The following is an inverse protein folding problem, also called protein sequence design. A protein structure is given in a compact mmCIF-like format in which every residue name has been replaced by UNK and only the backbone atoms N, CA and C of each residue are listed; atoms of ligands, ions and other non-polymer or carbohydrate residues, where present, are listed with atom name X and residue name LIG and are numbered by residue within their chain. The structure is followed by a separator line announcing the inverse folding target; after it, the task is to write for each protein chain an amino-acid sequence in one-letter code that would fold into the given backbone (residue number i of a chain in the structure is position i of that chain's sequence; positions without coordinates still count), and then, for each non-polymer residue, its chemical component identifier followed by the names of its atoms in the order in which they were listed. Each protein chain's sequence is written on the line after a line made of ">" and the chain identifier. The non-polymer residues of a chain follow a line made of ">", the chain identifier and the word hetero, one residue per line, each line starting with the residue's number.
data_IF_555106402090
#
_entry.id   IF_555106402090
#
_cell.length_a   1.000
_cell.length_b   1.000
_cell.length_c   1.000
_cell.angle_alpha   90.00
_cell.angle_beta   90.00
_cell.angle_gamma   90.00
#
_symmetry.space_group_name_H-M   'P 1'
#
loop_
_entity.id
_entity.type
_entity.pdbx_description
1 polymer ?
#
# COMPACT_ATOMS: atom_id res chain seq x y z
N UNK A 1 -56.03 48.31 50.95
CA UNK A 1 -54.77 48.49 51.52
C UNK A 1 -53.99 47.40 50.72
N UNK A 2 -52.57 47.78 50.53
CA UNK A 2 -51.93 46.54 49.89
C UNK A 2 -51.49 45.49 49.05
N UNK A 3 -50.50 45.75 48.24
CA UNK A 3 -50.00 44.58 47.23
C UNK A 3 -49.21 43.88 48.24
N UNK A 4 -48.42 42.72 47.04
CA UNK A 4 -48.49 41.40 46.03
C UNK A 4 -47.67 40.57 46.78
N UNK A 5 -47.33 39.54 45.33
CA UNK A 5 -46.13 38.33 45.89
C UNK A 5 -46.93 37.41 44.83
N UNK A 6 -46.68 37.00 43.59
CA UNK A 6 -45.24 37.11 43.15
C UNK A 6 -44.52 35.56 43.10
N UNK A 7 -43.76 34.79 42.03
CA UNK A 7 -42.91 33.72 42.26
C UNK A 7 -43.46 32.74 42.22
N UNK A 8 -43.51 31.25 41.82
CA UNK A 8 -41.99 30.70 40.50
C UNK A 8 -42.52 29.97 39.20
N UNK A 9 -42.13 30.66 38.52
CA UNK A 9 -41.71 30.02 37.16
C UNK A 9 -40.59 29.11 37.17
N UNK A 10 -40.37 27.81 36.52
CA UNK A 10 -39.28 26.83 36.93
C UNK A 10 -39.41 25.80 36.69
N UNK A 11 -38.73 25.23 35.20
CA UNK A 11 -37.92 23.78 35.13
C UNK A 11 -39.22 22.62 34.37
N UNK A 12 -38.50 21.66 33.53
CA UNK A 12 -37.48 21.54 32.55
C UNK A 12 -37.67 20.50 31.81
N UNK A 13 -37.87 20.83 30.33
CA UNK A 13 -37.26 19.97 29.35
C UNK A 13 -36.59 18.95 29.35
N UNK A 14 -36.81 17.99 29.13
CA UNK A 14 -35.32 17.00 29.47
C UNK A 14 -35.26 15.92 27.90
N UNK A 15 -34.94 16.59 27.32
CA UNK A 15 -33.89 15.99 25.86
C UNK A 15 -33.15 14.74 26.51
N UNK A 16 -33.22 13.95 25.83
CA UNK A 16 -31.50 12.88 25.99
C UNK A 16 -31.03 13.29 24.95
N UNK A 17 -30.09 13.35 25.53
CA UNK A 17 -28.66 13.98 24.80
C UNK A 17 -28.40 12.33 24.15
N UNK A 18 -28.38 11.82 23.20
CA UNK A 18 -27.37 10.70 22.40
C UNK A 18 -25.79 11.49 22.77
N UNK A 19 -25.14 10.55 23.93
CA UNK A 19 -23.91 10.54 24.06
C UNK A 19 -23.36 8.91 23.64
N UNK A 20 -23.21 8.25 22.29
CA UNK A 20 -22.46 6.92 22.01
C UNK A 20 -20.95 7.89 22.02
N UNK A 21 -20.49 7.51 22.79
CA UNK A 21 -18.91 7.54 22.76
C UNK A 21 -18.50 6.01 21.73
N UNK A 22 -17.79 6.48 20.35
CA UNK A 22 -17.01 5.71 20.01
C UNK A 22 -15.66 5.56 19.93
N UNK A 23 -15.14 4.98 20.87
CA UNK A 23 -13.85 4.74 20.48
C UNK A 23 -12.81 4.45 19.39
N UNK A 24 -13.02 5.12 18.60
CA UNK A 24 -12.15 5.59 17.82
C UNK A 24 -10.39 5.02 18.02
N UNK A 25 -10.21 3.16 17.78
CA UNK A 25 -8.86 3.01 18.20
C UNK A 25 -8.06 3.56 16.79
N UNK A 26 -7.11 4.09 16.72
CA UNK A 26 -6.16 4.37 15.89
C UNK A 26 -5.32 2.93 15.29
N UNK A 27 -5.17 2.52 13.68
CA UNK A 27 -4.68 2.03 13.05
C UNK A 27 -5.59 0.39 12.89
N UNK A 28 -6.73 0.58 12.65
CA UNK A 28 -7.49 -1.03 11.46
C UNK A 28 -7.72 -0.26 10.79
N UNK A 29 -7.10 -0.04 9.62
CA UNK A 29 -7.99 -0.11 8.22
C UNK A 29 -8.78 -1.03 7.95
N UNK A 30 -10.23 -1.14 7.70
CA UNK A 30 -11.05 -2.20 6.79
C UNK A 30 -10.03 -2.70 5.99
N UNK A 31 -10.29 -4.12 6.05
CA UNK A 31 -9.68 -4.75 4.69
C UNK A 31 -9.51 -4.64 3.53
N UNK A 32 -10.97 -4.31 3.08
CA UNK A 32 -11.12 -4.11 1.90
C UNK A 32 -10.12 -2.78 1.69
N UNK A 33 -10.30 -1.67 2.29
CA UNK A 33 -9.25 -0.25 1.65
C UNK A 33 -8.17 -0.22 1.81
N UNK A 34 -7.72 -1.73 2.83
CA UNK A 34 -6.19 -2.02 2.99
C UNK A 34 -5.52 -2.27 1.36
N UNK A 35 -6.51 -3.54 0.85
CA UNK A 35 -6.14 -4.21 -0.45
C UNK A 35 -6.33 -3.13 -1.47
N UNK A 36 -7.52 -2.20 -1.60
CA UNK A 36 -7.54 -0.88 -2.85
C UNK A 36 -6.48 0.18 -2.67
N UNK A 37 -5.63 -0.10 -1.34
CA UNK A 37 -3.94 0.89 -1.89
C UNK A 37 -3.42 0.50 -2.77
N UNK A 38 -3.50 -1.06 -2.96
CA UNK A 38 -2.16 -1.69 -4.01
C UNK A 38 -3.26 -1.50 -5.74
N UNK A 39 -4.31 -1.27 -5.71
CA UNK A 39 -5.01 -0.87 -6.70
C UNK A 39 -4.31 -0.27 -7.89
N UNK A 40 -3.55 0.35 -7.75
CA UNK A 40 -2.83 1.36 -8.78
C UNK A 40 -1.72 0.68 -9.29
N UNK A 41 -0.84 0.06 -8.67
CA UNK A 41 0.49 -0.69 -8.64
C UNK A 41 0.05 -2.28 -9.45
N UNK A 42 -0.89 -2.81 -8.78
CA UNK A 42 -1.81 -4.02 -9.66
C UNK A 42 -1.95 -3.73 -10.91
N UNK A 43 -3.09 -2.55 -11.20
CA UNK A 43 -3.44 -1.90 -12.55
C UNK A 43 -2.09 -1.85 -13.56
N UNK A 44 -0.96 -0.66 -13.21
CA UNK A 44 0.34 -0.30 -13.65
C UNK A 44 1.14 -1.96 -13.57
N UNK A 45 1.41 -3.18 -13.47
CA UNK A 45 1.78 -4.27 -13.35
C UNK A 45 1.27 -4.98 -14.54
N UNK A 46 -0.05 -4.94 -14.61
CA UNK A 46 -0.64 -5.81 -15.00
C UNK A 46 -1.29 -5.15 -16.79
N UNK A 47 -1.50 -4.18 -16.70
CA UNK A 47 -2.10 -3.12 -17.98
C UNK A 47 -0.74 -2.90 -18.44
N UNK A 48 0.21 -1.78 -18.02
CA UNK A 48 1.61 -1.21 -18.81
C UNK A 48 2.33 -2.56 -18.95
N UNK A 49 2.74 -3.58 -18.17
CA UNK A 49 4.00 -4.38 -18.01
C UNK A 49 3.31 -5.66 -18.74
N UNK A 50 1.82 -5.90 -18.85
CA UNK A 50 1.46 -6.88 -19.62
C UNK A 50 1.33 -8.50 -18.22
N UNK A 51 1.56 -8.33 -17.21
CA UNK A 51 2.23 -9.16 -16.04
C UNK A 51 1.01 -9.46 -15.59
N UNK A 52 1.13 -11.00 -15.23
CA UNK A 52 -0.07 -11.55 -13.99
C UNK A 52 0.29 -11.55 -12.90
N UNK A 53 -0.84 -10.69 -12.00
CA UNK A 53 -0.29 -10.47 -10.47
C UNK A 53 -1.41 -10.67 -9.81
N UNK A 54 -1.11 -11.10 -8.79
CA UNK A 54 -2.10 -11.20 -7.33
C UNK A 54 -2.29 -9.94 -6.14
N UNK A 55 -2.72 -9.77 -5.93
CA UNK A 55 -3.05 -8.78 -4.42
C UNK A 55 -4.10 -9.09 -3.32
N UNK A 56 -2.82 -9.16 -2.68
CA UNK A 56 -3.75 -9.86 -0.82
C UNK A 56 -3.26 -8.94 0.18
N UNK A 57 -4.12 -8.80 1.26
CA UNK A 57 -3.34 -7.87 2.41
C UNK A 57 -2.36 -8.75 3.12
N UNK A 58 -1.41 -7.56 3.53
CA UNK A 58 -0.16 -7.89 4.20
C UNK A 58 -0.03 -6.74 5.14
N UNK A 59 0.80 -7.45 5.71
CA UNK A 59 1.87 -6.14 7.08
C UNK A 59 3.16 -6.23 6.82
N UNK A 60 3.56 -4.85 6.70
CA UNK A 60 5.31 -4.51 6.41
C UNK A 60 5.73 -4.20 7.46
N UNK A 61 6.91 -4.41 8.01
CA UNK A 61 7.77 -3.80 8.77
C UNK A 61 8.34 -3.09 8.44
N UNK A 62 7.60 -1.50 8.27
CA UNK A 62 8.89 -0.34 8.69
C UNK A 62 9.99 -0.11 9.61
N UNK A 63 10.88 -0.54 8.56
CA UNK A 63 12.82 -0.28 9.88
C UNK A 63 12.57 1.20 10.24
N UNK A 64 11.70 2.19 9.26
CA UNK A 64 12.06 3.57 9.90
C UNK A 64 11.48 4.18 10.87
N UNK A 65 10.62 2.92 11.58
CA UNK A 65 9.57 3.91 12.68
C UNK A 65 9.42 2.94 13.87
N UNK A 66 10.04 1.44 13.32
CA UNK A 66 9.95 0.13 14.00
C UNK A 66 8.03 -0.13 13.96
N UNK A 67 7.54 -0.20 13.27
CA UNK A 67 5.86 -0.25 13.29
C UNK A 67 5.73 -1.55 12.16
N UNK A 68 4.77 -2.26 12.41
CA UNK A 68 3.88 -3.08 11.53
C UNK A 68 2.74 -2.39 10.97
N UNK A 69 3.18 -1.60 9.84
CA UNK A 69 2.11 -1.22 9.51
C UNK A 69 0.95 -1.89 8.42
N UNK A 70 -0.30 -2.27 9.00
CA UNK A 70 -1.16 -2.94 7.86
C UNK A 70 -1.25 -2.01 6.47
N UNK A 71 -0.63 -3.51 5.32
CA UNK A 71 -0.36 -2.71 4.12
C UNK A 71 -0.47 -3.74 2.58
N UNK A 72 -0.77 -3.93 1.96
CA UNK A 72 -1.24 -4.55 0.41
C UNK A 72 -0.02 -5.24 -0.03
N UNK A 73 0.20 -6.46 -0.30
CA UNK A 73 1.33 -6.83 -1.43
C UNK A 73 0.31 -6.99 -2.84
N UNK A 74 1.39 -6.83 -3.77
CA UNK A 74 1.16 -7.14 -4.93
C UNK A 74 2.29 -8.18 -5.25
N UNK A 75 2.05 -9.43 -5.79
CA UNK A 75 2.92 -10.65 -6.26
C UNK A 75 2.75 -10.48 -7.87
N UNK A 76 3.52 -10.25 -8.61
CA UNK A 76 3.34 -10.53 -10.26
C UNK A 76 4.45 -11.08 -11.21
N UNK A 77 4.09 -11.66 -11.86
CA UNK A 77 5.26 -12.59 -13.05
C UNK A 77 4.89 -12.06 -14.29
N UNK A 78 6.44 -11.80 -14.75
CA UNK A 78 6.62 -11.17 -15.81
C UNK A 78 7.57 -12.04 -17.25
N UNK A 79 7.51 -12.18 -18.24
CA UNK A 79 8.31 -12.30 -19.09
C UNK A 79 9.00 -11.69 -19.80
N UNK A 80 10.09 -11.40 -19.99
CA UNK A 80 11.47 -10.25 -20.36
C UNK A 80 12.20 -11.10 -21.21
N UNK A 81 12.66 -10.41 -22.77
CA UNK A 81 13.81 -10.48 -23.61
C UNK A 81 15.34 -10.09 -23.00
N UNK A 82 15.07 -8.95 -21.86
CA UNK A 82 15.84 -8.27 -21.38
C UNK A 82 16.75 -8.70 -20.18
N UNK A 83 18.03 -8.41 -20.20
CA UNK A 83 18.41 -8.75 -18.80
C UNK A 83 17.98 -8.06 -17.88
N UNK A 84 18.37 -8.90 -16.52
CA UNK A 84 17.22 -8.37 -14.81
C UNK A 84 17.55 -6.86 -15.16
N UNK A 85 18.97 -6.34 -14.86
CA UNK A 85 19.34 -4.94 -14.59
C UNK A 85 18.12 -3.93 -15.80
N UNK A 86 18.41 -4.48 -16.77
CA UNK A 86 17.61 -3.71 -18.32
C UNK A 86 15.89 -3.81 -17.71
N UNK A 87 15.74 -4.48 -17.18
CA UNK A 87 14.02 -5.16 -17.30
C UNK A 87 13.69 -4.10 -15.85
N UNK A 88 14.33 -4.48 -14.65
CA UNK A 88 14.45 -3.43 -13.25
C UNK A 88 14.22 -2.11 -14.03
N UNK A 89 15.36 -1.41 -14.36
CA UNK A 89 15.28 0.03 -15.49
C UNK A 89 14.37 0.36 -16.26
N UNK A 90 14.30 -0.31 -17.16
CA UNK A 90 12.59 0.22 -17.80
C UNK A 90 11.34 -0.33 -16.58
N UNK A 91 11.50 -1.21 -15.73
CA UNK A 91 10.11 -0.79 -14.86
C UNK A 91 9.71 0.06 -14.14
N UNK A 92 11.13 0.91 -13.77
CA UNK A 92 11.32 2.27 -13.21
C UNK A 92 11.47 3.52 -13.92
N UNK A 93 11.97 3.06 -14.56
CA UNK A 93 11.51 4.64 -15.85
C UNK A 93 10.13 4.41 -16.35
N UNK A 94 9.35 3.59 -16.62
CA UNK A 94 7.90 3.87 -16.52
C UNK A 94 7.04 3.90 -15.36
N UNK A 95 7.32 3.51 -14.13
CA UNK A 95 7.03 4.42 -12.98
C UNK A 95 7.05 5.43 -12.41
N UNK A 96 8.62 5.81 -12.37
CA UNK A 96 8.42 7.88 -12.80
C UNK A 96 7.96 8.38 -13.37
N UNK A 97 7.58 7.92 -14.95
CA UNK A 97 7.01 8.36 -16.00
C UNK A 97 4.92 8.45 -15.56
N UNK A 98 4.68 7.41 -14.92
CA UNK A 98 3.59 7.58 -14.18
C UNK A 98 3.55 8.10 -13.11
N UNK A 99 4.10 9.34 -12.43
CA UNK A 99 3.87 10.30 -11.58
C UNK A 99 4.48 9.87 -9.92
N UNK A 100 4.89 8.24 -9.90
CA UNK A 100 5.84 8.01 -9.22
C UNK A 100 6.69 8.38 -8.88
N UNK A 101 7.18 8.96 -7.21
CA UNK A 101 8.33 9.73 -7.08
C UNK A 101 9.16 9.02 -5.70
N UNK A 102 10.22 9.14 -5.88
CA UNK A 102 11.25 8.82 -5.06
C UNK A 102 11.05 8.92 -3.51
N UNK A 103 10.47 8.34 -2.52
CA UNK A 103 10.68 8.69 -0.76
C UNK A 103 12.61 8.61 -0.59
N UNK A 104 12.87 9.20 -0.47
CA UNK A 104 14.74 9.39 -0.02
C UNK A 104 14.31 8.83 0.85
N UNK A 105 15.25 7.88 1.56
CA UNK A 105 15.55 6.82 2.93
C UNK A 105 16.59 6.62 3.28
N UNK A 106 17.18 7.58 4.09
CA UNK A 106 18.57 7.94 4.63
C UNK A 106 19.65 6.80 4.64
N UNK A 107 19.10 5.41 4.77
CA UNK A 107 19.78 3.97 4.09
C UNK A 107 19.66 3.72 2.62
N UNK A 108 19.62 4.58 2.00
CA UNK A 108 19.51 4.21 0.10
C UNK A 108 20.59 3.76 0.03
N UNK A 109 21.04 2.37 -0.25
CA UNK A 109 22.43 1.57 -0.88
C UNK A 109 22.38 1.78 -2.59
N UNK A 110 23.27 1.48 -2.65
CA UNK A 110 23.58 1.73 -4.49
C UNK A 110 23.23 0.41 -5.03
N UNK A 111 23.27 -0.75 -4.15
CA UNK A 111 22.70 -1.65 -4.68
C UNK A 111 21.06 -2.64 -3.54
N UNK A 112 20.19 -1.24 -3.42
CA UNK A 112 18.85 -1.81 -2.86
C UNK A 112 18.15 -2.98 -3.07
N UNK A 113 17.89 -4.01 -2.43
CA UNK A 113 16.65 -5.25 -2.87
C UNK A 113 15.42 -4.46 -3.36
N UNK A 114 14.84 -3.64 -2.76
CA UNK A 114 14.18 -2.54 -2.92
C UNK A 114 13.88 -1.33 -3.15
N UNK A 115 13.25 -0.97 -3.85
CA UNK A 115 13.57 0.87 -4.18
C UNK A 115 11.95 1.41 -3.23
N UNK A 116 11.85 2.31 -2.47
CA UNK A 116 10.34 3.14 -1.79
C UNK A 116 10.03 3.81 -2.96
N UNK A 117 9.07 3.78 -3.35
CA UNK A 117 8.22 5.07 -4.27
C UNK A 117 7.04 5.25 -3.67
N UNK A 118 6.48 6.45 -4.29
CA UNK A 118 5.35 7.37 -3.20
C UNK A 118 4.30 7.35 -4.02
N UNK A 119 3.28 7.34 -4.95
CA UNK A 119 1.78 7.78 -5.15
C UNK A 119 0.72 8.44 -4.43
N UNK A 120 0.36 9.66 -4.39
CA UNK A 120 -0.05 10.09 -3.61
C UNK A 120 -0.08 9.78 -1.80
N UNK A 121 -0.67 8.99 -1.57
CA UNK A 121 -1.02 8.96 -0.10
C UNK A 121 -0.41 7.57 0.19
N UNK A 122 0.50 7.00 -0.58
CA UNK A 122 1.20 5.60 -0.25
C UNK A 122 2.07 5.46 -0.89
N UNK A 123 3.31 4.67 0.20
CA UNK A 123 4.67 4.32 -0.40
C UNK A 123 4.20 2.87 -0.85
N UNK A 124 5.05 2.46 -1.58
CA UNK A 124 5.40 1.08 -2.23
C UNK A 124 6.79 0.75 -2.66
N UNK A 125 7.16 -0.66 -1.62
CA UNK A 125 8.55 -0.93 -1.79
C UNK A 125 8.30 -2.20 -3.40
N UNK A 126 9.19 -1.76 -3.65
CA UNK A 126 9.26 -2.43 -5.21
C UNK A 126 10.83 -3.29 -5.21
N UNK A 127 10.95 -4.35 -5.24
CA UNK A 127 11.58 -5.91 -5.43
C UNK A 127 11.27 -6.30 -6.72
N UNK A 128 12.41 -5.98 -7.65
CA UNK A 128 12.40 -6.94 -8.81
C UNK A 128 13.56 -8.15 -8.19
N UNK A 129 12.82 -9.58 -8.84
CA UNK A 129 14.02 -10.79 -8.57
C UNK A 129 13.55 -11.71 -9.64
N UNK A 130 14.35 -12.44 -9.62
CA UNK A 130 14.52 -13.93 -10.90
C UNK A 130 14.27 -14.62 -9.67
N UNK A 131 13.38 -15.94 -10.68
CA UNK A 131 13.18 -16.91 -9.81
C UNK A 131 12.42 -16.93 -8.88
N UNK A 132 11.95 -18.12 -8.00
CA UNK A 132 11.12 -18.36 -6.86
C UNK A 132 12.10 -17.94 -5.61
N UNK A 133 11.86 -16.98 -5.05
CA UNK A 133 12.97 -16.41 -3.96
C UNK A 133 12.02 -15.95 -2.49
N UNK A 134 10.53 -15.92 -2.48
CA UNK A 134 9.96 -15.57 -1.43
C UNK A 134 9.04 -17.14 -0.86
N UNK A 135 8.79 -17.81 -1.77
CA UNK A 135 8.71 -19.10 -1.51
C UNK A 135 6.98 -18.85 -0.89
N UNK A 136 5.96 -17.76 -1.38
CA UNK A 136 4.56 -17.91 -1.28
C UNK A 136 3.58 -18.30 -2.15
N UNK A 137 2.31 -18.72 -1.54
CA UNK A 137 1.22 -19.55 -2.41
C UNK A 137 0.90 -18.47 -3.62
N UNK A 138 0.86 -17.16 -3.13
CA UNK A 138 0.55 -15.85 -4.58
C UNK A 138 1.91 -16.33 -5.44
N UNK A 139 3.08 -16.37 -5.33
CA UNK A 139 4.42 -16.16 -5.96
C UNK A 139 4.28 -17.53 -7.12
N UNK A 140 3.63 -19.01 -6.10
CA UNK A 140 4.06 -19.96 -7.02
C UNK A 140 2.27 -20.10 -7.88
N UNK A 141 1.26 -19.03 -8.05
CA UNK A 141 -0.08 -19.23 -8.41
C UNK A 141 0.22 -18.14 -9.61
N UNK A 142 1.14 -16.77 -9.24
CA UNK A 142 1.30 -16.26 -11.20
C UNK A 142 2.42 -16.51 -11.33
N UNK A 143 3.64 -17.67 -10.96
CA UNK A 143 4.35 -18.41 -11.65
C UNK A 143 3.80 -19.40 -12.48
N UNK A 144 2.83 -19.94 -11.90
CA UNK A 144 2.37 -21.08 -12.98
C UNK A 144 1.09 -20.14 -14.29
N UNK A 145 0.03 -19.14 -13.73
CA UNK A 145 0.03 -18.94 -14.59
C UNK A 145 0.22 -18.14 -15.76
N UNK A 146 1.83 -17.38 -15.47
CA UNK A 146 2.53 -16.84 -16.55
C UNK A 146 2.54 -17.81 -17.51
N UNK A 147 2.70 -17.69 -18.73
CA UNK A 147 3.17 -18.21 -20.13
C UNK A 147 4.17 -17.73 -21.08
N UNK A 148 5.29 -17.65 -20.53
CA UNK A 148 6.66 -16.66 -20.62
C UNK A 148 6.71 -17.25 -22.58
N UNK A 149 6.35 -16.02 -23.45
CA UNK A 149 7.31 -15.84 -24.78
C UNK A 149 8.25 -17.08 -25.43
N UNK A 150 8.69 -16.84 -26.20
CA UNK A 150 9.61 -17.52 -27.10
C UNK A 150 10.81 -16.76 -26.72
N UNK A 151 12.06 -17.48 -25.97
CA UNK A 151 13.11 -16.45 -25.82
C UNK A 151 12.79 -15.37 -24.36
N UNK A 152 11.76 -15.76 -23.98
CA UNK A 152 11.72 -14.77 -22.72
C UNK A 152 12.20 -15.45 -21.54
N UNK A 153 12.59 -14.90 -20.19
CA UNK A 153 12.97 -15.09 -19.48
C UNK A 153 12.23 -14.91 -18.04
N UNK A 154 11.39 -15.38 -17.16
CA UNK A 154 10.56 -15.17 -16.25
C UNK A 154 11.27 -14.08 -14.76
N UNK A 155 10.67 -13.36 -14.54
CA UNK A 155 11.06 -12.65 -13.41
C UNK A 155 10.05 -12.14 -12.86
N UNK A 156 9.70 -11.65 -11.61
CA UNK A 156 8.63 -11.22 -10.89
C UNK A 156 8.92 -10.18 -9.87
N UNK A 157 7.99 -9.51 -9.69
CA UNK A 157 7.61 -8.29 -8.78
C UNK A 157 6.60 -8.43 -7.55
N UNK A 158 7.47 -7.96 -6.38
CA UNK A 158 7.07 -7.96 -5.17
C UNK A 158 6.95 -6.28 -4.99
N UNK A 159 5.81 -5.97 -4.95
CA UNK A 159 5.60 -4.90 -4.12
C UNK A 159 4.11 -4.71 -2.90
N UNK A 160 4.91 -4.26 -2.33
CA UNK A 160 4.25 -4.00 -0.48
C UNK A 160 3.77 -2.69 -0.20
N UNK A 161 3.00 -2.43 -0.49
CA UNK A 161 2.44 -0.93 -0.13
C UNK A 161 1.55 -0.27 1.01
N UNK A 162 2.02 0.63 1.92
CA UNK A 162 1.67 1.00 2.93
C UNK A 162 1.07 2.73 2.85
N UNK A 163 -0.17 3.61 4.20
CA UNK A 163 -0.17 4.89 3.95
C UNK A 163 1.65 5.22 3.89
N UNK A 164 1.40 6.07 3.24
CA UNK A 164 2.43 7.51 2.96
C UNK A 164 3.00 7.86 4.37
N UNK A 165 4.39 7.99 4.43
CA UNK A 165 4.79 8.39 5.85
C UNK A 165 5.65 9.70 5.59
N UNK A 166 5.98 10.41 6.78
CA UNK A 166 7.12 11.54 6.51
C UNK A 166 8.32 10.98 6.29
N UNK A 167 9.44 11.51 5.25
CA UNK A 167 10.38 11.46 5.61
C UNK A 167 11.32 11.72 7.33
N UNK A 168 12.14 11.02 7.77
CA UNK A 168 12.53 11.27 8.68
C UNK A 168 13.90 12.47 8.48
N UNK A 169 13.96 13.06 9.56
CA UNK A 169 14.88 14.04 9.60
C UNK A 169 15.94 13.26 9.53
#
# INVERSE_FOLDING_TARGET
>A
MTRPIMVRISWAFLLPLTASLGCAAPGTEAGPQQVQRCEPVQRFLTEEFGMVAETERDTVDEWRTQKMLAGCRVTAAGGTQLGMADTAGLLYDRLFAAGWTRTPDPRDAPNESALRLRLDDTDCFFSVYSRIVIGTAAEMRVNRALMPGSGEARYNVLVQCVPAMAAAP
#
